data_IF_261390766021
#
_entry.id   IF_261390766021
#
_cell.length_a   1.000
_cell.length_b   1.000
_cell.length_c   1.000
_cell.angle_alpha   90.00
_cell.angle_beta   90.00
_cell.angle_gamma   90.00
#
_symmetry.space_group_name_H-M   'P 1'
#
loop_
_entity.id
_entity.type
_entity.pdbx_description
1 polymer ?
#
# COMPACT_ATOMS: atom_id res chain seq x y z
N UNK A 1 1.33 5.28 11.46
CA UNK A 1 2.41 4.80 10.82
C UNK A 1 1.58 3.52 10.85
N UNK A 2 1.86 2.29 9.98
CA UNK A 2 1.97 1.07 9.68
C UNK A 2 2.64 0.59 9.60
N UNK A 3 3.69 -0.58 10.16
CA UNK A 3 4.79 -1.55 9.94
C UNK A 3 3.80 -2.92 9.41
N UNK A 4 4.33 -3.90 8.38
CA UNK A 4 4.26 -5.38 8.40
C UNK A 4 4.35 -5.88 8.19
N UNK A 5 4.39 -7.34 8.07
CA UNK A 5 5.08 -8.23 7.57
C UNK A 5 4.66 -9.61 7.95
N UNK A 6 4.54 -10.46 6.99
CA UNK A 6 4.17 -11.90 7.51
C UNK A 6 5.15 -13.23 7.13
N UNK A 7 4.99 -14.33 8.50
CA UNK A 7 5.37 -15.14 8.24
C UNK A 7 6.29 -16.14 6.89
N UNK A 8 5.86 -15.89 5.75
CA UNK A 8 6.09 -16.52 4.49
C UNK A 8 6.58 -15.23 3.24
N UNK A 9 6.54 -14.05 4.25
CA UNK A 9 7.27 -13.23 2.98
C UNK A 9 8.65 -12.72 3.94
N UNK A 10 9.25 -11.90 3.06
CA UNK A 10 10.82 -11.45 3.19
C UNK A 10 10.78 -10.17 3.26
N UNK A 11 9.72 -9.14 2.98
CA UNK A 11 9.39 -8.10 3.06
C UNK A 11 8.94 -7.63 3.80
N UNK A 12 9.18 -6.10 4.62
CA UNK A 12 9.23 -5.54 5.74
C UNK A 12 8.57 -4.39 5.14
N UNK A 13 6.92 -3.80 5.30
CA UNK A 13 6.44 -3.03 4.58
C UNK A 13 6.36 -1.95 5.03
N UNK A 14 6.36 -0.08 5.18
CA UNK A 14 6.37 0.47 6.06
C UNK A 14 5.35 2.30 5.26
N UNK A 15 4.15 1.94 5.86
CA UNK A 15 3.83 3.22 4.92
C UNK A 15 3.91 4.39 5.89
N UNK A 16 3.90 6.07 5.15
CA UNK A 16 3.98 7.45 5.54
C UNK A 16 2.75 7.85 5.53
N UNK A 17 1.62 7.61 5.56
CA UNK A 17 0.55 8.37 5.09
C UNK A 17 -0.37 9.40 5.93
N UNK A 18 0.36 9.84 6.76
CA UNK A 18 1.03 11.62 7.16
C UNK A 18 1.90 12.56 6.77
N UNK A 19 2.95 11.68 6.13
CA UNK A 19 3.96 12.60 5.40
C UNK A 19 3.73 14.07 4.48
N UNK A 20 4.08 15.20 5.11
CA UNK A 20 3.39 16.49 4.28
C UNK A 20 3.87 16.06 2.76
N UNK A 21 4.77 15.72 2.16
CA UNK A 21 5.28 15.45 1.13
C UNK A 21 3.98 14.29 0.40
N UNK A 22 3.41 14.76 -0.52
CA UNK A 22 2.35 13.65 -1.68
C UNK A 22 3.27 12.86 -2.13
N UNK A 23 4.39 12.53 -2.64
CA UNK A 23 4.82 11.94 -3.55
C UNK A 23 5.65 10.74 -2.29
N UNK A 24 6.16 11.00 -0.73
CA UNK A 24 5.99 10.34 0.23
C UNK A 24 4.76 9.41 0.46
N UNK A 25 3.65 10.26 1.23
CA UNK A 25 2.40 9.73 1.84
C UNK A 25 1.66 8.78 0.50
N UNK A 26 2.20 8.89 -0.57
CA UNK A 26 1.53 8.09 -1.83
C UNK A 26 2.25 6.77 -1.96
N UNK A 27 3.10 6.59 -1.36
CA UNK A 27 4.18 5.67 -1.69
C UNK A 27 4.29 4.64 -0.86
N UNK A 28 4.96 3.63 -0.64
CA UNK A 28 4.99 2.70 0.66
C UNK A 28 6.88 2.44 0.34
N UNK A 29 7.39 2.14 1.50
CA UNK A 29 8.49 1.39 2.01
C UNK A 29 8.86 -0.10 1.90
N UNK A 30 9.34 -0.71 0.89
CA UNK A 30 9.99 -2.30 1.82
C UNK A 30 11.27 -2.41 1.90
N UNK A 31 11.67 -2.81 2.64
CA UNK A 31 12.82 -3.63 3.07
C UNK A 31 13.01 -5.51 2.78
N UNK A 32 14.34 -5.70 2.46
CA UNK A 32 13.74 -6.96 2.65
C UNK A 32 14.38 -7.23 4.02
N UNK A 33 14.41 -8.32 4.31
CA UNK A 33 14.50 -8.62 5.84
C UNK A 33 15.78 -9.17 6.18
N UNK A 34 16.32 -10.39 4.52
CA UNK A 34 17.08 -10.88 4.81
C UNK A 34 18.65 -10.14 4.21
N UNK A 35 18.33 -9.39 4.11
CA UNK A 35 19.59 -7.96 3.87
C UNK A 35 19.24 -6.39 3.74
N UNK A 36 18.92 -6.00 5.43
CA UNK A 36 18.33 -4.83 6.06
C UNK A 36 19.35 -3.43 5.85
N UNK A 37 20.57 -4.02 5.48
CA UNK A 37 21.92 -2.80 5.37
C UNK A 37 21.54 -2.67 3.72
N UNK A 38 20.96 -2.97 2.88
CA UNK A 38 20.85 -2.28 1.62
C UNK A 38 19.99 -1.32 1.18
N UNK A 39 18.75 -1.02 2.64
CA UNK A 39 18.23 0.00 2.53
C UNK A 39 16.44 -0.35 2.04
N UNK A 40 15.88 0.78 1.32
CA UNK A 40 14.38 0.04 1.22
C UNK A 40 14.87 0.42 -0.63
N UNK A 41 13.55 -0.37 -1.01
CA UNK A 41 13.13 0.14 -2.28
C UNK A 41 11.28 0.73 -1.89
N UNK A 42 11.24 2.20 -2.66
CA UNK A 42 9.85 3.05 -2.49
C UNK A 42 9.11 2.31 -3.64
N UNK A 43 7.49 2.06 -3.44
CA UNK A 43 6.57 1.61 -4.15
C UNK A 43 5.87 2.34 -4.90
N UNK A 44 4.95 3.41 -5.78
CA UNK A 44 4.56 4.18 -6.20
C UNK A 44 2.85 3.81 -5.90
N UNK A 45 2.51 2.99 -4.87
CA UNK A 45 1.15 2.48 -4.34
C UNK A 45 0.09 3.12 -5.31
N UNK A 46 -0.11 4.20 -5.20
CA UNK A 46 -1.11 5.33 -5.86
C UNK A 46 -0.79 6.02 -6.63
N UNK A 47 0.44 5.39 -7.44
CA UNK A 47 0.51 5.93 -9.01
C UNK A 47 -0.13 4.68 -9.77
N UNK A 48 0.05 3.63 -9.40
CA UNK A 48 -0.55 2.22 -9.53
C UNK A 48 -2.00 1.73 -9.43
N UNK A 49 -2.86 2.93 -8.21
CA UNK A 49 -4.50 3.09 -8.71
C UNK A 49 -4.77 3.89 -9.27
N UNK A 50 -3.72 4.64 -10.00
CA UNK A 50 -4.79 5.39 -11.37
C UNK A 50 -5.88 6.05 -11.29
N UNK A 51 -5.80 7.48 -9.93
CA UNK A 51 -6.82 7.82 -9.42
C UNK A 51 -6.66 9.26 -10.24
N UNK A 52 -7.62 10.06 -10.04
CA UNK A 52 -7.93 11.31 -10.59
C UNK A 52 -7.26 12.11 -9.54
N UNK A 53 -7.60 13.53 -9.26
CA UNK A 53 -7.18 14.39 -7.78
C UNK A 53 -7.40 14.07 -6.56
N UNK A 54 -6.63 14.16 -5.87
CA UNK A 54 -7.04 13.68 -4.54
C UNK A 54 -5.52 13.91 -4.13
N UNK A 55 -5.77 13.97 -2.10
CA UNK A 55 -4.28 13.23 -1.59
C UNK A 55 -3.66 11.97 -1.77
N UNK A 56 -4.94 10.88 -1.72
CA UNK A 56 -4.35 9.59 -2.52
C UNK A 56 -3.23 8.75 -1.32
N UNK A 57 -3.82 9.36 -0.20
CA UNK A 57 -3.05 8.54 1.05
C UNK A 57 -3.00 7.36 1.00
N UNK A 58 -1.25 6.60 0.75
CA UNK A 58 -1.53 4.77 1.29
C UNK A 58 -1.59 4.62 2.40
N UNK A 59 -2.43 3.61 2.68
CA UNK A 59 -2.52 3.37 4.69
C UNK A 59 -2.70 2.21 5.01
N UNK A 60 -2.18 1.33 5.70
CA UNK A 60 -2.00 -0.11 6.30
C UNK A 60 -2.00 -1.11 5.19
N UNK A 61 -0.56 -1.84 5.11
CA UNK A 61 -0.44 -2.90 4.52
C UNK A 61 -1.14 -4.00 5.28
N UNK A 62 -2.23 -4.45 4.52
CA UNK A 62 -2.81 -6.07 5.52
C UNK A 62 -2.65 -7.14 4.42
N UNK A 63 -2.31 -8.35 4.89
CA UNK A 63 -1.50 -9.44 4.10
C UNK A 63 -2.62 -10.51 3.84
N UNK A 64 -2.90 -10.87 2.75
CA UNK A 64 -4.07 -11.99 2.32
C UNK A 64 -3.54 -13.74 3.21
N UNK A 65 -4.75 -14.96 3.55
CA UNK A 65 -4.46 -15.81 4.44
C UNK A 65 -2.67 -16.40 4.05
N UNK A 66 -2.92 -16.49 2.65
CA UNK A 66 -1.99 -17.09 2.37
C UNK A 66 -0.64 -16.44 2.33
N UNK A 67 -0.41 -14.94 2.26
CA UNK A 67 0.98 -14.42 3.11
C UNK A 67 1.12 -14.35 1.64
N UNK A 68 0.61 -14.34 0.27
CA UNK A 68 1.81 -13.87 -0.48
C UNK A 68 1.02 -12.98 -1.65
N UNK A 69 0.06 -11.98 -0.74
CA UNK A 69 -0.51 -10.71 -1.44
C UNK A 69 -0.06 -9.80 -0.19
N UNK A 70 -0.20 -8.78 -0.44
CA UNK A 70 -0.21 -7.20 0.41
C UNK A 70 -0.95 -6.39 -0.28
N UNK A 71 -1.98 -6.02 0.73
CA UNK A 71 -3.03 -5.01 0.17
C UNK A 71 -2.71 -3.41 1.21
N UNK A 72 -3.09 -2.41 0.40
CA UNK A 72 -3.05 -1.38 0.58
C UNK A 72 -4.43 -0.14 0.32
N UNK A 73 -4.95 0.43 1.04
CA UNK A 73 -5.63 1.65 1.13
C UNK A 73 -4.98 2.49 0.29
N UNK A 74 -5.61 2.88 -0.78
CA UNK A 74 -5.44 4.49 -1.24
C UNK A 74 -6.51 5.32 -1.11
N UNK A 75 -6.32 6.29 0.27
CA UNK A 75 -7.09 6.94 1.02
C UNK A 75 -7.58 8.60 0.37
N UNK A 76 -8.79 8.72 0.02
CA UNK A 76 -9.01 9.98 -0.90
C UNK A 76 -10.03 10.07 -0.10
N UNK A 77 -10.45 11.62 -0.04
CA UNK A 77 -11.57 12.22 0.08
C UNK A 77 -13.00 11.61 0.11
N UNK A 78 -14.04 11.93 0.89
CA UNK A 78 -15.61 11.58 0.86
C UNK A 78 -16.04 11.77 -1.15
N UNK A 79 -15.70 12.90 -1.59
CA UNK A 79 -15.74 13.01 -2.66
C UNK A 79 -14.90 13.13 -3.84
N UNK A 80 -14.09 12.29 -3.84
CA UNK A 80 -13.02 11.89 -4.48
C UNK A 80 -12.23 10.10 -4.90
N UNK A 81 -12.22 9.88 -5.79
CA UNK A 81 -11.93 8.40 -5.80
C UNK A 81 -10.84 7.94 -5.18
N UNK A 82 -11.12 6.38 -4.59
CA UNK A 82 -10.13 5.47 -3.90
C UNK A 82 -9.64 4.13 -4.65
N UNK A 83 -9.18 3.40 -4.09
CA UNK A 83 -8.49 2.81 -4.26
C UNK A 83 -8.09 0.96 -2.96
N UNK A 84 -8.29 0.38 -3.54
CA UNK A 84 -7.70 -0.90 -2.73
C UNK A 84 -6.41 -1.13 -3.76
N UNK A 85 -4.86 -1.06 -3.77
CA UNK A 85 -4.16 -1.69 -4.64
C UNK A 85 -3.47 -3.20 -3.85
N UNK A 86 -3.32 -3.86 -4.43
CA UNK A 86 -3.13 -5.03 -4.14
C UNK A 86 -1.43 -6.07 -5.09
N UNK A 87 -0.64 -5.98 -4.27
CA UNK A 87 0.66 -6.39 -4.20
C UNK A 87 0.94 -7.77 -4.39
N UNK A 88 1.66 -8.39 -5.15
CA UNK A 88 2.36 -9.70 -5.38
C UNK A 88 3.54 -9.62 -4.33
N UNK A 89 3.69 -10.07 -3.07
CA UNK A 89 4.66 -10.10 -2.34
C UNK A 89 6.05 -10.61 -2.85
N UNK A 90 6.07 -11.87 -3.43
CA UNK A 90 7.20 -12.08 -4.04
C UNK A 90 8.01 -11.48 -4.88
N UNK A 91 7.11 -10.51 -5.95
CA UNK A 91 7.75 -9.72 -7.19
C UNK A 91 7.68 -8.42 -6.91
N UNK A 92 7.22 -7.90 -5.67
CA UNK A 92 6.92 -6.60 -5.41
C UNK A 92 6.54 -5.46 -6.82
N UNK A 93 5.28 -6.11 -7.39
CA UNK A 93 4.75 -5.87 -8.37
C UNK A 93 3.36 -5.80 -7.98
N UNK A 94 2.56 -4.76 -8.75
CA UNK A 94 1.06 -4.46 -9.14
C UNK A 94 0.54 -5.98 -9.46
N UNK A 95 -0.60 -6.52 -8.46
CA UNK A 95 -1.28 -7.70 -9.07
C UNK A 95 -2.63 -7.45 -9.62
N UNK A 96 -3.44 -6.20 -8.45
CA UNK A 96 -4.28 -5.76 -9.05
C UNK A 96 -5.05 -4.13 -8.28
N UNK A 97 -6.06 -3.50 -8.65
CA UNK A 97 -6.60 -2.57 -8.42
C UNK A 97 -8.47 -2.70 -8.61
N UNK A 98 -8.69 -2.43 -6.89
CA UNK A 98 -9.95 -2.62 -6.72
C UNK A 98 -10.32 -0.62 -6.51
N UNK A 99 -11.45 -0.77 -7.75
CA UNK A 99 -12.07 0.47 -7.33
C UNK A 99 -13.71 -0.21 -7.60
N UNK A 100 -14.73 1.09 -6.88
CA UNK A 100 -15.73 0.68 -6.68
C UNK A 100 -16.67 1.88 -6.33
N UNK A 101 -17.67 2.34 -6.93
CA UNK A 101 -18.57 3.34 -6.76
C UNK A 101 -19.32 3.68 -5.11
N UNK A 102 -19.09 2.38 -4.64
CA UNK A 102 -19.57 2.29 -2.79
C UNK A 102 -18.00 2.25 -2.37
N UNK A 103 -16.89 2.23 -2.93
CA UNK A 103 -15.00 2.19 -2.13
C UNK A 103 -15.08 3.50 -1.62
N UNK A 104 -16.18 4.17 -0.67
CA UNK A 104 -15.78 5.48 -0.64
C UNK A 104 -14.87 5.26 0.83
N UNK A 105 -13.74 6.57 0.74
CA UNK A 105 -12.59 6.63 1.88
C UNK A 105 -11.93 4.84 2.84
N UNK A 106 -12.00 3.99 1.74
CA UNK A 106 -11.06 2.59 2.38
C UNK A 106 -10.29 3.27 3.12
N UNK A 107 -9.91 2.31 4.92
CA UNK A 107 -9.02 2.69 5.37
C UNK A 107 -8.85 1.54 5.97
N UNK A 108 -8.91 1.03 7.28
CA UNK A 108 -8.81 -0.67 8.00
C UNK A 108 -9.02 -1.62 7.09
N UNK A 109 -8.22 -2.35 6.59
CA UNK A 109 -8.94 -3.84 5.97
C UNK A 109 -8.05 -5.05 7.27
N UNK A 110 -8.84 -6.12 7.36
CA UNK A 110 -8.72 -7.19 8.11
C UNK A 110 -9.03 -8.57 7.03
N UNK A 111 -7.81 -9.38 7.64
CA UNK A 111 -8.47 -10.64 6.64
C UNK A 111 -8.63 -11.37 7.98
#
# INVERSE_FOLDING_TARGET
IFVKTHPKSRNLWVDTSLNPDPKINQSVAVFDIDHLDAGYAALPIAEWADLGEGAKRVVQPEYNQAGDEVWFSVWSAKNQESAIVVVDDKTRKLKAVIKDPHLITPTGKFN
#
